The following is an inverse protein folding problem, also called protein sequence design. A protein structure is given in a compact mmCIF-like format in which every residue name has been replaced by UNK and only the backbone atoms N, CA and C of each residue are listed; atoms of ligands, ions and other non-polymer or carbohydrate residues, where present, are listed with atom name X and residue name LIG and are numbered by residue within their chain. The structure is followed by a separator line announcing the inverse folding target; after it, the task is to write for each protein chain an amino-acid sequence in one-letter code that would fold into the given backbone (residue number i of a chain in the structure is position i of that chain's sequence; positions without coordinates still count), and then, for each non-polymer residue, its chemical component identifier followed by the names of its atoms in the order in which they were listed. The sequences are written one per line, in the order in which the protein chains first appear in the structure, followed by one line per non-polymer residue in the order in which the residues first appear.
data_IF_787528906799
#
_entry.id   IF_787528906799
#
_cell.length_a   1.000
_cell.length_b   1.000
_cell.length_c   1.000
_cell.angle_alpha   90.00
_cell.angle_beta   90.00
_cell.angle_gamma   90.00
#
_symmetry.space_group_name_H-M   'P 1'
#
loop_
_entity.id
_entity.type
_entity.pdbx_description
1 polymer ?
#
# COMPACT_ATOMS: atom_id res chain seq x y z
N UNK A 1 -2.54 -3.23 -9.95
CA UNK A 1 -3.41 -4.29 -10.73
C UNK A 1 -2.85 -4.59 -11.86
N UNK A 2 -1.98 -4.05 -13.08
CA UNK A 2 -1.31 -4.58 -14.15
C UNK A 2 -0.52 -6.21 -14.04
N UNK A 3 0.03 -6.39 -12.77
CA UNK A 3 0.67 -7.70 -12.53
C UNK A 3 -0.54 -8.67 -12.17
N UNK A 4 -1.62 -8.32 -11.22
CA UNK A 4 -2.57 -9.19 -11.14
C UNK A 4 -3.39 -9.76 -12.23
N UNK A 5 -3.52 -8.15 -13.29
CA UNK A 5 -4.26 -8.78 -14.42
C UNK A 5 -3.82 -9.49 -15.59
N UNK A 6 -2.09 -9.61 -15.41
CA UNK A 6 -1.23 -10.67 -16.35
C UNK A 6 -1.42 -11.87 -15.73
N UNK A 7 -1.87 -12.05 -14.59
CA UNK A 7 -2.10 -13.39 -14.00
C UNK A 7 -3.03 -13.97 -14.28
N UNK A 8 -4.14 -13.15 -14.11
CA UNK A 8 -5.71 -13.40 -14.82
C UNK A 8 -5.65 -13.53 -15.94
N UNK A 9 -5.47 -13.02 -16.88
CA UNK A 9 -4.95 -13.42 -18.63
C UNK A 9 -4.92 -14.56 -18.68
N UNK A 10 -3.68 -15.39 -18.06
CA UNK A 10 -3.34 -16.36 -18.72
C UNK A 10 -3.92 -17.82 -18.14
N UNK A 11 -4.99 -17.70 -16.98
CA UNK A 11 -5.95 -18.12 -16.52
C UNK A 11 -7.25 -18.36 -16.93
N UNK A 12 -7.81 -17.45 -18.01
CA UNK A 12 -9.01 -16.89 -18.43
C UNK A 12 -8.60 -17.28 -19.78
N UNK A 13 -9.60 -17.83 -20.58
CA UNK A 13 -9.63 -18.06 -21.92
C UNK A 13 -9.86 -16.63 -22.56
N UNK A 14 -9.34 -16.58 -23.86
CA UNK A 14 -9.43 -15.78 -24.69
C UNK A 14 -10.75 -14.47 -24.90
N UNK A 15 -12.30 -15.39 -24.54
CA UNK A 15 -13.63 -14.62 -24.92
C UNK A 15 -13.83 -14.36 -23.85
N UNK A 16 -12.75 -14.20 -22.84
CA UNK A 16 -13.63 -13.38 -21.61
C UNK A 16 -13.56 -11.84 -21.72
N UNK A 17 -14.48 -11.39 -21.66
CA UNK A 17 -14.31 -9.45 -21.54
C UNK A 17 -13.47 -8.90 -20.11
N UNK A 18 -12.46 -7.98 -20.68
CA UNK A 18 -11.43 -7.75 -20.19
C UNK A 18 -11.53 -6.26 -19.71
N UNK A 19 -11.44 -5.40 -18.23
CA UNK A 19 -11.03 -3.94 -18.58
C UNK A 19 -10.22 -4.00 -17.10
N UNK A 20 -9.53 -3.28 -17.58
CA UNK A 20 -8.40 -3.08 -16.16
C UNK A 20 -8.52 -1.25 -16.23
N UNK A 21 -8.06 -0.82 -14.84
CA UNK A 21 -8.02 0.70 -14.25
C UNK A 21 -6.99 0.91 -14.07
N UNK A 22 -6.02 1.48 -14.08
CA UNK A 22 -4.63 1.72 -13.16
C UNK A 22 -4.64 3.00 -12.83
N UNK A 23 -3.71 3.39 -12.16
CA UNK A 23 -2.94 4.44 -12.01
C UNK A 23 -2.31 5.38 -12.78
N UNK A 24 -2.08 6.80 -13.41
CA UNK A 24 -1.58 7.42 -14.69
C UNK A 24 -0.24 6.68 -14.22
N UNK A 25 0.54 6.75 -13.23
CA UNK A 25 1.77 6.42 -13.06
C UNK A 25 2.44 4.76 -13.30
N UNK A 26 1.47 4.00 -13.35
CA UNK A 26 1.12 2.71 -13.34
C UNK A 26 1.59 2.22 -14.96
N UNK A 27 2.66 1.57 -15.41
CA UNK A 27 2.75 1.18 -16.99
C UNK A 27 0.99 0.44 -17.82
N UNK A 28 1.13 0.65 -18.98
CA UNK A 28 -0.21 -0.11 -18.91
C UNK A 28 0.04 -1.85 -19.50
N UNK A 29 -0.66 -2.48 -19.65
CA UNK A 29 -0.19 -3.96 -20.34
C UNK A 29 -0.42 -3.72 -21.70
N UNK A 30 -0.56 -3.11 -22.69
CA UNK A 30 -0.23 -2.96 -23.73
C UNK A 30 -0.95 -3.96 -24.83
N UNK A 31 -1.59 -4.84 -24.11
CA UNK A 31 -2.38 -5.86 -24.74
C UNK A 31 -3.96 -5.37 -24.99
N UNK A 32 -3.91 -5.39 -26.30
CA UNK A 32 -5.42 -5.18 -26.94
C UNK A 32 -6.66 -6.29 -26.49
N UNK A 33 -6.44 -7.04 -26.02
CA UNK A 33 -7.64 -7.78 -25.42
C UNK A 33 -8.16 -7.41 -24.21
N UNK A 34 -7.28 -6.41 -23.53
CA UNK A 34 -7.91 -5.22 -22.28
C UNK A 34 -8.58 -4.16 -22.44
N UNK A 35 -10.07 -3.53 -22.33
CA UNK A 35 -10.12 -2.19 -22.47
C UNK A 35 -9.34 -1.16 -21.20
N UNK A 36 -8.09 -0.83 -21.69
CA UNK A 36 -7.69 0.25 -20.56
C UNK A 36 -7.62 1.31 -19.95
N UNK A 37 -7.85 1.61 -18.55
CA UNK A 37 -8.60 2.82 -18.57
C UNK A 37 -7.55 3.80 -17.74
N UNK A 38 -6.98 4.94 -17.16
CA UNK A 38 -6.21 5.02 -15.80
C UNK A 38 -7.07 6.31 -15.00
N UNK A 39 -6.50 6.46 -14.07
CA UNK A 39 -6.85 7.63 -13.06
C UNK A 39 -6.42 8.06 -12.42
N UNK A 40 -6.39 9.17 -11.53
CA UNK A 40 -5.59 9.78 -10.53
C UNK A 40 -5.06 9.07 -9.42
N UNK A 41 -4.55 9.43 -8.78
CA UNK A 41 -3.84 8.92 -7.63
C UNK A 41 -3.02 9.78 -6.65
N UNK A 42 -2.96 10.25 -5.49
CA UNK A 42 -3.79 10.05 -4.31
C UNK A 42 -5.42 10.13 -4.95
N UNK A 43 -5.64 11.53 -5.18
CA UNK A 43 -6.77 11.93 -5.36
C UNK A 43 -7.08 11.61 -6.64
N UNK A 44 -8.15 11.74 -6.88
CA UNK A 44 -9.60 11.28 -7.90
C UNK A 44 -9.94 12.59 -8.72
N UNK A 45 -9.78 11.94 -10.18
CA UNK A 45 -9.23 13.33 -10.97
C UNK A 45 -10.50 13.17 -12.47
N UNK A 46 -10.65 13.50 -13.18
CA UNK A 46 -11.67 13.74 -14.34
C UNK A 46 -11.40 12.14 -14.88
N UNK A 47 -10.52 11.51 -15.28
CA UNK A 47 -10.14 10.12 -15.65
C UNK A 47 -10.59 9.06 -14.67
N UNK A 48 -10.21 9.51 -13.28
CA UNK A 48 -10.60 8.50 -12.26
C UNK A 48 -12.30 8.65 -12.32
N UNK A 49 -13.10 9.87 -12.71
CA UNK A 49 -14.64 9.41 -13.20
C UNK A 49 -15.24 8.57 -14.48
N UNK A 50 -14.24 8.98 -15.64
CA UNK A 50 -14.40 8.54 -16.67
C UNK A 50 -14.10 6.88 -16.51
N UNK A 51 -13.49 6.64 -15.85
CA UNK A 51 -13.00 5.02 -15.66
C UNK A 51 -14.04 4.60 -14.76
N UNK A 52 -14.53 5.51 -13.58
CA UNK A 52 -15.85 4.53 -12.84
C UNK A 52 -17.17 4.48 -13.63
N UNK A 53 -17.43 5.48 -13.97
CA UNK A 53 -18.39 5.27 -15.12
C UNK A 53 -18.83 4.41 -16.14
N UNK A 54 -17.26 4.08 -16.97
CA UNK A 54 -16.96 2.88 -17.90
C UNK A 54 -16.80 1.43 -17.16
N UNK A 55 -16.26 1.60 -16.04
CA UNK A 55 -16.90 0.18 -14.82
C UNK A 55 -18.64 -0.10 -14.55
N UNK A 56 -19.09 0.79 -14.23
CA UNK A 56 -20.50 0.92 -13.99
C UNK A 56 -21.38 0.31 -15.19
N UNK A 57 -21.20 0.67 -16.37
CA UNK A 57 -21.49 0.93 -17.41
C UNK A 57 -21.31 -1.40 -18.01
N UNK A 58 -19.88 -1.23 -18.04
CA UNK A 58 -19.88 -2.38 -18.59
C UNK A 58 -19.89 -3.59 -17.38
N UNK A 59 -19.92 -3.71 -15.98
CA UNK A 59 -20.73 -4.59 -15.03
C UNK A 59 -22.07 -4.44 -15.66
N UNK A 60 -22.93 -3.40 -15.99
CA UNK A 60 -24.66 -3.72 -16.29
C UNK A 60 -24.76 -4.08 -17.91
N UNK A 61 -23.54 -4.27 -18.49
CA UNK A 61 -23.41 -4.72 -19.69
C UNK A 61 -23.37 -6.59 -20.29
N UNK A 62 -22.69 -7.04 -19.01
CA UNK A 62 -22.43 -8.26 -19.01
C UNK A 62 -23.91 -8.95 -18.95
N UNK A 63 -24.09 -10.42 -18.97
CA UNK A 63 -25.15 -11.21 -19.13
C UNK A 63 -25.91 -11.15 -18.12
N UNK A 64 -26.71 -11.50 -17.55
CA UNK A 64 -27.51 -11.94 -16.20
C UNK A 64 -27.16 -13.15 -16.21
N UNK A 65 -26.13 -13.43 -14.72
CA UNK A 65 -25.51 -14.82 -14.24
C UNK A 65 -24.60 -15.11 -14.63
N UNK A 66 -23.40 -14.10 -15.66
CA UNK A 66 -22.10 -13.97 -16.05
C UNK A 66 -21.56 -13.89 -14.94
N UNK A 67 -20.28 -15.16 -14.73
CA UNK A 67 -19.26 -14.61 -13.79
C UNK A 67 -18.33 -13.71 -13.41
N UNK A 68 -18.41 -12.78 -12.53
CA UNK A 68 -17.14 -12.05 -12.60
C UNK A 68 -15.85 -12.42 -11.67
N UNK A 69 -14.65 -12.50 -12.26
CA UNK A 69 -13.60 -11.98 -11.87
C UNK A 69 -13.16 -10.60 -11.61
N UNK A 70 -13.09 -10.48 -10.09
CA UNK A 70 -12.70 -8.98 -9.29
C UNK A 70 -11.39 -8.52 -8.90
N UNK A 71 -10.55 -8.24 -9.51
CA UNK A 71 -8.82 -7.78 -9.06
C UNK A 71 -9.11 -6.84 -8.37
N UNK A 72 -8.67 -6.66 -7.18
CA UNK A 72 -8.61 -4.93 -6.38
C UNK A 72 -7.40 -5.24 -5.52
N UNK A 73 -6.68 -4.06 -5.95
CA UNK A 73 -5.91 -3.45 -5.21
C UNK A 73 -5.78 -2.23 -4.81
N UNK A 74 -4.74 -2.06 -4.07
CA UNK A 74 -4.20 -0.43 -3.36
C UNK A 74 -4.78 0.39 -4.75
N UNK A 75 -4.75 1.95 -3.88
CA UNK A 75 -4.97 3.07 -5.20
C UNK A 75 -6.24 2.86 -5.92
N UNK A 76 -6.60 1.56 -5.95
CA UNK A 76 -8.00 1.62 -6.68
C UNK A 76 -9.36 2.96 -5.97
N UNK A 77 -9.43 2.74 -4.99
CA UNK A 77 -9.92 3.99 -4.59
C UNK A 77 -10.24 5.22 -5.35
N UNK A 78 -8.98 5.69 -5.53
CA UNK A 78 -8.71 6.96 -5.92
C UNK A 78 -8.82 7.00 -7.22
N UNK A 79 -8.28 6.06 -8.44
CA UNK A 79 -8.67 5.68 -9.95
C UNK A 79 -9.50 5.67 -10.31
N UNK A 80 -10.46 5.07 -9.48
CA UNK A 80 -11.96 4.35 -9.84
C UNK A 80 -12.88 4.75 -8.97
N UNK A 81 -13.53 6.12 -9.65
CA UNK A 81 -14.87 6.69 -9.26
C UNK A 81 -16.15 6.69 -9.82
N UNK A 82 -16.76 6.44 -9.37
CA UNK A 82 -18.50 6.82 -9.96
C UNK A 82 -18.95 8.02 -8.60
N UNK A 83 -19.41 8.76 -8.94
CA UNK A 83 -20.25 9.88 -8.41
C UNK A 83 -21.66 9.35 -8.09
N UNK A 84 -22.14 9.38 -7.04
CA UNK A 84 -23.70 8.98 -6.61
C UNK A 84 -24.44 10.37 -7.12
N UNK A 85 -25.38 10.43 -7.36
CA UNK A 85 -26.24 11.11 -7.67
C UNK A 85 -25.78 12.79 -8.36
N UNK A 86 -25.55 13.57 -7.61
CA UNK A 86 -25.55 14.97 -8.57
C UNK A 86 -23.82 15.56 -8.16
N UNK A 87 -23.37 14.90 -7.12
CA UNK A 87 -21.79 15.04 -6.47
C UNK A 87 -21.30 15.40 -7.79
N UNK A 88 -20.21 16.67 -8.10
CA UNK A 88 -19.62 16.73 -8.69
C UNK A 88 -18.12 16.45 -8.30
N UNK A 89 -17.11 16.53 -9.15
CA UNK A 89 -15.46 16.01 -8.38
C UNK A 89 -15.34 17.21 -7.86
N UNK A 90 -15.84 18.23 -8.07
CA UNK A 90 -15.65 19.62 -6.64
C UNK A 90 -15.74 19.37 -5.39
N UNK A 91 -16.85 18.65 -5.29
CA UNK A 91 -17.97 18.37 -4.02
C UNK A 91 -16.87 17.34 -3.89
N UNK A 92 -16.15 16.47 -4.28
CA UNK A 92 -15.75 15.55 -3.83
C UNK A 92 -14.15 15.84 -3.29
N UNK A 93 -13.64 16.46 -4.39
CA UNK A 93 -12.30 16.90 -3.32
C UNK A 93 -12.33 18.29 -2.53
N UNK A 94 -13.03 18.99 -2.45
CA UNK A 94 -13.72 20.24 -1.36
C UNK A 94 -13.67 18.91 -0.08
N UNK A 95 -14.68 18.22 -0.02
CA UNK A 95 -15.36 17.05 1.31
C UNK A 95 -13.65 16.48 1.65
N UNK A 96 -12.95 15.89 0.62
CA UNK A 96 -11.66 14.59 1.08
C UNK A 96 -10.87 15.67 1.73
N UNK A 97 -10.42 17.21 1.25
CA UNK A 97 -9.81 18.11 1.65
C UNK A 97 -10.43 19.07 3.40
N UNK A 98 -11.69 19.40 3.03
CA UNK A 98 -12.52 18.87 4.28
C UNK A 98 -11.57 17.87 5.91
N UNK A 99 -12.38 16.74 5.08
CA UNK A 99 -12.03 15.45 6.01
C UNK A 99 -10.48 15.46 6.76
N UNK A 100 -9.67 15.40 5.34
CA UNK A 100 -7.92 15.22 5.99
C UNK A 100 -7.22 16.35 6.60
N UNK A 101 -8.10 17.49 7.15
CA UNK A 101 -7.38 18.96 7.68
C UNK A 101 -8.22 18.37 8.99
N UNK A 102 -8.99 17.65 9.15
CA UNK A 102 -9.86 17.71 10.18
C UNK A 102 -9.25 17.13 11.50
N UNK A 103 -8.26 15.93 11.17
CA UNK A 103 -7.79 14.67 11.87
C UNK A 103 -8.74 13.92 12.57
N UNK A 104 -10.07 13.55 11.50
CA UNK A 104 -10.22 12.55 11.89
C UNK A 104 -10.00 11.16 11.65
N UNK A 105 -10.41 9.71 12.26
CA UNK A 105 -10.00 8.70 11.98
C UNK A 105 -10.60 8.24 10.37
N UNK A 106 -9.38 7.65 9.99
CA UNK A 106 -9.95 6.96 8.56
C UNK A 106 -11.18 6.24 8.15
N UNK A 107 -11.73 5.51 9.02
CA UNK A 107 -13.32 4.72 9.19
C UNK A 107 -13.97 5.75 9.04
N UNK A 108 -14.25 7.27 9.22
CA UNK A 108 -14.90 8.04 9.28
C UNK A 108 -14.63 8.95 7.94
N UNK A 109 -13.45 8.87 7.71
CA UNK A 109 -12.80 9.85 5.96
C UNK A 109 -14.06 8.62 4.92
N UNK A 110 -13.29 7.11 5.29
CA UNK A 110 -13.91 6.22 4.51
C UNK A 110 -15.84 6.01 4.46
N UNK A 111 -16.18 6.71 5.43
CA UNK A 111 -17.80 6.49 5.46
C UNK A 111 -18.24 7.17 4.63
N UNK A 112 -17.92 8.87 4.95
CA UNK A 112 -18.27 9.89 3.89
C UNK A 112 -18.15 9.28 2.11
N UNK A 113 -16.75 8.88 2.04
CA UNK A 113 -16.44 8.75 0.51
C UNK A 113 -17.27 7.70 0.14
N UNK A 114 -17.48 6.38 1.17
CA UNK A 114 -18.48 5.33 0.67
C UNK A 114 -20.06 5.15 0.24
N UNK A 115 -20.47 7.07 1.12
CA UNK A 115 -22.18 7.07 0.88
C UNK A 115 -22.21 8.25 -0.78
N UNK A 116 -20.77 9.08 -1.03
CA UNK A 116 -20.84 9.85 -2.01
C UNK A 116 -20.15 8.97 -3.61
N UNK A 117 -20.37 7.51 -3.06
CA UNK A 117 -19.85 6.61 -4.87
C UNK A 117 -20.92 5.87 -5.13
N UNK A 118 -20.45 5.68 -6.25
CA UNK A 118 -21.71 4.50 -6.94
C UNK A 118 -21.15 3.15 -7.03
N UNK A 119 -19.95 3.10 -6.81
CA UNK A 119 -19.00 2.20 -6.95
C UNK A 119 -18.46 1.49 -5.48
N UNK A 120 -18.35 2.38 -4.29
CA UNK A 120 -17.82 1.89 -3.24
C UNK A 120 -18.75 0.97 -2.35
N UNK A 121 -18.56 0.79 -1.42
CA UNK A 121 -19.21 0.28 -0.08
C UNK A 121 -20.26 -0.79 -1.03
N UNK A 122 -19.99 -1.58 -1.51
CA UNK A 122 -20.55 -2.76 -2.28
C UNK A 122 -21.76 -2.33 -3.75
N UNK A 123 -21.04 -1.09 -3.81
CA UNK A 123 -21.77 -0.94 -5.54
C UNK A 123 -21.71 -1.69 -6.53
N UNK A 124 -20.55 -1.48 -6.83
CA UNK A 124 -19.94 -2.23 -8.04
C UNK A 124 -20.73 -3.84 -7.66
N UNK A 125 -20.66 -4.32 -6.65
CA UNK A 125 -21.09 -5.47 -6.49
C UNK A 125 -22.48 -5.66 -6.51
N UNK A 126 -23.35 -4.38 -6.21
CA UNK A 126 -24.79 -4.39 -6.74
C UNK A 126 -25.07 -4.09 -7.95
N UNK A 127 -23.66 -3.39 -8.94
CA UNK A 127 -24.12 -3.56 -10.45
C UNK A 127 -23.98 -4.78 -11.20
N UNK A 128 -22.99 -5.55 -10.55
CA UNK A 128 -23.36 -6.67 -10.78
C UNK A 128 -23.97 -7.64 -10.86
N UNK A 129 -24.50 -9.02 -11.83
CA UNK A 129 -25.70 -9.83 -11.70
C UNK A 129 -25.74 -11.16 -11.91
N UNK A 130 -24.33 -11.37 -11.33
CA UNK A 130 -23.59 -12.61 -11.60
C UNK A 130 -23.34 -12.64 -10.47
N UNK A 131 -22.47 -14.27 -10.15
CA UNK A 131 -21.51 -14.54 -9.18
C UNK A 131 -20.17 -13.99 -9.25
N UNK A 132 -19.48 -13.37 -8.45
CA UNK A 132 -18.41 -12.70 -8.20
C UNK A 132 -17.24 -13.12 -7.39
N UNK A 133 -15.96 -13.54 -7.96
CA UNK A 133 -14.91 -13.98 -7.38
C UNK A 133 -14.13 -12.34 -7.32
N UNK A 134 -13.84 -11.98 -6.04
CA UNK A 134 -13.18 -11.14 -5.65
C UNK A 134 -11.80 -11.17 -5.24
N UNK A 135 -10.85 -11.00 -5.91
CA UNK A 135 -9.30 -11.08 -5.78
C UNK A 135 -8.70 -10.03 -5.18
N UNK A 136 -8.46 -9.71 -3.65
CA UNK A 136 -8.07 -8.52 -3.31
C UNK A 136 -6.30 -8.75 -2.77
N UNK A 137 -5.66 -7.71 -2.96
CA UNK A 137 -4.45 -7.59 -2.85
C UNK A 137 -4.28 -6.00 -1.83
N UNK A 138 -3.96 -6.56 -0.83
CA UNK A 138 -4.17 -5.91 0.34
C UNK A 138 -2.81 -4.91 0.80
N UNK A 139 -3.26 -3.42 0.95
CA UNK A 139 -1.94 -2.78 1.73
C UNK A 139 -2.87 -1.82 2.69
N UNK A 140 -3.96 -2.68 3.61
CA UNK A 140 -4.20 -2.17 4.13
C UNK A 140 -4.48 -2.65 5.95
N UNK A 141 -3.94 -1.73 6.87
CA UNK A 141 -4.08 -2.82 8.29
C UNK A 141 -4.87 -3.25 8.48
N UNK A 142 -4.73 -4.45 8.95
CA UNK A 142 -6.31 -5.51 9.39
C UNK A 142 -7.16 -6.21 7.95
N UNK A 143 -6.30 -5.88 6.70
CA UNK A 143 -7.00 -6.62 5.55
C UNK A 143 -8.35 -6.61 5.75
N UNK A 144 -8.86 -5.58 5.85
CA UNK A 144 -10.36 -5.57 5.88
C UNK A 144 -11.07 -5.11 4.58
N UNK A 145 -11.70 -6.27 3.69
CA UNK A 145 -12.40 -6.43 2.41
C UNK A 145 -13.04 -4.65 2.03
N UNK A 146 -13.75 -4.30 2.87
CA UNK A 146 -14.64 -3.39 2.84
C UNK A 146 -13.57 -2.21 2.80
N UNK A 147 -12.80 -1.94 3.72
CA UNK A 147 -11.55 -0.72 3.12
C UNK A 147 -10.54 -0.97 2.09
N UNK A 148 -9.90 -1.68 1.69
CA UNK A 148 -9.60 -2.57 0.18
C UNK A 148 -10.28 -1.86 -0.36
N UNK A 149 -9.65 -0.79 -1.39
CA UNK A 149 -10.18 0.32 -2.89
C UNK A 149 -11.82 0.70 -2.17
N UNK A 150 -12.06 0.51 -0.78
CA UNK A 150 -13.26 1.32 -0.29
C UNK A 150 -14.20 0.28 -0.11
N UNK A 151 -14.28 -1.06 -0.34
CA UNK A 151 -15.26 -2.00 -0.65
C UNK A 151 -15.89 -1.97 -1.68
N UNK A 152 -15.54 -2.27 -3.46
CA UNK A 152 -16.54 -2.33 -4.23
C UNK A 152 -17.15 -3.19 -4.14
N UNK A 153 -16.98 -4.31 -3.35
CA UNK A 153 -17.21 -5.76 -3.91
C UNK A 153 -17.69 -6.70 -2.38
N UNK A 154 -17.81 -5.52 -1.15
CA UNK A 154 -18.06 -5.59 0.33
C UNK A 154 -19.14 -5.08 0.84
N UNK A 155 -19.15 -5.60 1.88
CA UNK A 155 -20.06 -4.61 2.95
C UNK A 155 -19.45 -3.72 3.91
N UNK A 156 -20.43 -2.69 3.63
CA UNK A 156 -20.11 -1.90 4.74
C UNK A 156 -20.99 -1.21 5.56
N UNK A 157 -20.66 -1.25 6.80
CA UNK A 157 -21.13 -1.17 7.96
C UNK A 157 -22.04 0.05 8.61
N UNK A 158 -20.69 0.77 7.55
CA UNK A 158 -21.06 2.73 7.71
C UNK A 158 -22.63 2.95 7.59
N UNK A 159 -23.17 4.22 7.69
CA UNK A 159 -24.80 4.46 7.71
C UNK A 159 -24.00 6.09 7.06
N UNK A 160 -25.08 6.42 6.08
CA UNK A 160 -25.04 7.62 5.91
C UNK A 160 -25.66 9.28 7.13
N UNK A 161 -25.92 8.48 8.13
CA UNK A 161 -26.65 8.96 9.67
C UNK A 161 -25.44 9.43 10.45
N UNK A 162 -23.99 8.41 10.28
CA UNK A 162 -22.47 8.20 10.56
C UNK A 162 -21.71 9.26 9.57
N UNK A 163 -22.10 9.25 8.41
CA UNK A 163 -21.06 9.88 7.20
C UNK A 163 -21.75 11.33 7.59
N UNK A 164 -22.81 11.97 7.73
CA UNK A 164 -23.58 12.96 7.95
C UNK A 164 -22.89 13.93 8.91
N UNK A 165 -22.81 13.14 10.27
CA UNK A 165 -22.42 13.35 11.77
C UNK A 165 -20.85 13.55 11.26
N UNK A 166 -20.32 13.22 10.94
CA UNK A 166 -18.88 13.42 10.32
C UNK A 166 -18.61 14.18 9.59
N UNK A 167 -19.46 15.07 8.53
CA UNK A 167 -18.98 16.16 7.86
C UNK A 167 -19.82 17.62 8.49
N UNK A 168 -20.75 17.30 9.68
CA UNK A 168 -21.48 18.15 10.45
C UNK A 168 -20.24 19.01 11.17
N UNK A 169 -19.44 19.35 11.66
CA UNK A 169 -18.80 20.52 12.01
C UNK A 169 -18.24 20.94 10.82
N UNK A 170 -17.59 20.19 9.74
CA UNK A 170 -16.74 20.50 8.84
C UNK A 170 -17.59 21.07 7.45
N UNK A 171 -16.77 22.47 7.01
CA UNK A 171 -16.90 22.95 5.46
C UNK A 171 -16.80 22.45 4.65
N UNK A 172 -17.91 21.65 4.64
CA UNK A 172 -18.41 20.47 3.19
C UNK A 172 -19.43 21.22 1.99
N UNK A 173 -19.43 20.98 0.96
CA UNK A 173 -20.31 21.35 -0.35
C UNK A 173 -21.89 21.28 0.40
N UNK A 174 -22.71 22.28 0.26
CA UNK A 174 -24.13 21.69 1.12
C UNK A 174 -24.95 20.52 0.11
N UNK A 175 -24.27 20.72 -1.27
CA UNK A 175 -24.88 19.03 -1.77
C UNK A 175 -24.37 18.22 -1.24
N UNK A 176 -22.86 18.00 -0.95
CA UNK A 176 -23.03 16.36 0.25
C UNK A 176 -23.56 16.29 1.40
N UNK A 177 -24.19 17.44 2.31
CA UNK A 177 -24.71 17.61 3.16
C UNK A 177 -26.05 16.95 2.93
N UNK A 178 -26.58 17.68 2.00
CA UNK A 178 -28.25 17.33 1.89
C UNK A 178 -28.20 15.59 1.46
N UNK A 179 -27.33 15.54 0.32
CA UNK A 179 -27.24 13.76 -0.25
C UNK A 179 -27.31 13.10 1.32
N UNK A 180 -26.12 13.05 2.44
CA UNK A 180 -26.17 12.44 3.10
C UNK A 180 -27.31 12.54 4.27
N UNK A 181 -27.29 13.92 4.98
CA UNK A 181 -29.32 13.87 5.15
C UNK A 181 -30.32 13.29 4.64
N UNK A 182 -30.47 13.43 3.23
CA UNK A 182 -31.54 12.52 2.62
C UNK A 182 -31.27 11.14 2.85
N UNK A 183 -30.43 10.11 2.39
CA UNK A 183 -29.94 9.45 2.75
C UNK A 183 -30.25 8.95 4.44
N UNK A 184 -29.93 9.42 5.42
CA UNK A 184 -29.80 9.36 7.02
C UNK A 184 -31.39 9.71 7.19
N UNK A 185 -32.25 10.08 6.71
CA UNK A 185 -33.93 10.16 6.43
C UNK A 185 -34.53 8.85 6.11
N UNK A 186 -33.58 7.85 5.03
CA UNK A 186 -33.82 6.73 4.43
C UNK A 186 -34.74 6.91 3.07
N UNK A 187 -34.43 8.19 2.31
CA UNK A 187 -34.95 8.80 0.97
C UNK A 187 -34.32 8.21 -0.12
N UNK A 188 -32.68 7.57 0.25
CA UNK A 188 -31.51 7.06 -0.65
C UNK A 188 -31.57 6.04 -0.36
N UNK A 189 -31.64 4.49 -0.90
CA UNK A 189 -30.68 3.53 -0.61
C UNK A 189 -29.59 3.53 -0.14
N UNK A 190 -29.04 2.82 1.39
CA UNK A 190 -28.09 2.54 1.77
C UNK A 190 -26.87 1.77 0.78
N UNK A 191 -25.73 2.19 1.51
CA UNK A 191 -24.79 0.90 0.88
C UNK A 191 -24.96 -0.22 1.15
N UNK A 192 -24.45 -1.47 0.96
CA UNK A 192 -24.37 -2.57 0.78
C UNK A 192 -24.37 -2.96 2.25
N UNK A 193 -25.07 -3.55 3.24
CA UNK A 193 -25.09 -3.83 4.40
C UNK A 193 -24.59 -5.43 4.83
N UNK A 194 -23.86 -5.14 5.43
CA UNK A 194 -23.84 -6.82 6.19
C UNK A 194 -25.46 -7.65 6.42
N UNK A 195 -25.05 -8.99 6.08
CA UNK A 195 -26.46 -9.35 5.76
C UNK A 195 -27.57 -9.34 4.68
N UNK A 196 -26.99 -8.19 3.73
CA UNK A 196 -27.81 -7.54 2.11
C UNK A 196 -27.24 -9.16 1.29
N UNK A 197 -28.87 -9.70 0.74
CA UNK A 197 -28.74 -10.61 0.05
C UNK A 197 -27.87 -10.36 -1.55
N UNK A 198 -27.44 -9.47 -1.60
CA UNK A 198 -26.24 -9.41 -2.87
C UNK A 198 -24.75 -10.08 -2.02
N UNK A 199 -24.64 -9.91 -0.92
CA UNK A 199 -23.57 -10.48 -0.83
C UNK A 199 -23.38 -12.20 -0.37
N UNK A 200 -24.62 -12.78 -0.28
CA UNK A 200 -24.53 -14.24 -1.16
C UNK A 200 -23.40 -14.45 -2.54
N UNK A 201 -23.46 -13.61 -3.37
CA UNK A 201 -23.16 -13.72 -4.48
C UNK A 201 -21.19 -13.70 -4.93
N UNK A 202 -21.06 -12.96 -3.67
CA UNK A 202 -19.25 -12.39 -3.67
C UNK A 202 -18.52 -13.27 -2.83
N UNK A 203 -17.59 -14.20 -3.26
CA UNK A 203 -16.09 -14.46 -2.50
C UNK A 203 -15.44 -13.86 -2.37
N UNK A 204 -14.37 -13.40 -1.89
CA UNK A 204 -13.72 -12.37 -1.36
C UNK A 204 -12.04 -13.19 -0.88
N UNK A 205 -11.15 -13.69 -1.63
CA UNK A 205 -9.93 -14.12 -1.22
C UNK A 205 -8.81 -12.99 -1.24
N UNK A 206 -8.25 -13.14 -0.42
CA UNK A 206 -6.96 -12.14 0.11
C UNK A 206 -5.61 -12.77 -0.77
N UNK A 207 -5.36 -12.49 -1.64
CA UNK A 207 -4.40 -12.95 -2.65
C UNK A 207 -2.71 -12.79 -2.03
N UNK A 208 -2.20 -11.33 -1.41
CA UNK A 208 -1.43 -10.47 -0.79
C UNK A 208 -1.63 -10.10 -0.08
N UNK A 209 -1.19 -9.42 1.47
CA UNK A 209 -1.15 -8.78 2.14
C UNK A 209 0.70 -8.21 2.83
N UNK A 210 0.82 -7.07 3.43
CA UNK A 210 2.20 -7.42 4.40
C UNK A 210 2.40 -8.36 5.32
N UNK A 211 1.30 -9.38 5.31
CA UNK A 211 1.54 -10.62 6.05
C UNK A 211 1.90 -11.59 5.59
N UNK A 212 1.70 -11.62 4.26
CA UNK A 212 2.40 -12.35 3.38
C UNK A 212 3.37 -12.03 2.72
N UNK A 213 4.11 -10.76 2.51
CA UNK A 213 5.30 -10.54 2.38
C UNK A 213 6.39 -10.26 3.56
N UNK A 214 6.04 -10.50 4.85
CA UNK A 214 6.78 -10.53 5.66
C UNK A 214 6.85 -11.99 6.26
N UNK A 215 5.86 -12.70 5.85
CA UNK A 215 5.83 -14.44 6.07
C UNK A 215 7.50 -14.67 5.03
N UNK A 216 6.90 -13.85 3.68
CA UNK A 216 8.00 -14.70 2.93
C UNK A 216 9.47 -14.26 3.55
N UNK A 217 9.48 -13.05 4.10
CA UNK A 217 10.86 -12.19 4.51
C UNK A 217 11.43 -13.23 5.38
N UNK A 218 10.19 -13.71 6.51
CA UNK A 218 10.72 -14.32 7.62
C UNK A 218 11.37 -16.01 7.54
N UNK A 219 11.03 -16.42 6.04
CA UNK A 219 11.06 -17.95 5.79
C UNK A 219 12.16 -17.92 4.92
N UNK A 220 12.68 -16.81 4.53
CA UNK A 220 13.63 -16.53 3.88
C UNK A 220 14.95 -16.02 5.06
N UNK A 221 14.67 -15.82 5.88
CA UNK A 221 15.97 -15.48 7.06
C UNK A 221 16.10 -16.98 7.65
N UNK A 222 14.77 -17.55 8.02
CA UNK A 222 14.99 -18.56 8.54
C UNK A 222 15.86 -20.24 7.85
N UNK A 223 15.46 -19.69 6.64
CA UNK A 223 16.71 -20.33 5.56
C UNK A 223 18.01 -19.94 5.21
N UNK A 224 18.51 -18.72 5.92
CA UNK A 224 19.30 -17.98 6.51
C UNK A 224 20.34 -18.81 7.26
N UNK A 225 19.68 -19.76 8.19
CA UNK A 225 19.81 -19.69 9.87
C UNK A 225 19.31 -18.99 10.71
N UNK A 226 18.44 -18.03 10.43
CA UNK A 226 18.43 -16.98 11.21
C UNK A 226 17.17 -17.62 12.43
N UNK A 227 16.91 -17.34 13.78
CA UNK A 227 15.93 -17.39 14.53
C UNK A 227 15.15 -16.33 14.43
N UNK A 228 13.92 -16.58 13.84
CA UNK A 228 12.83 -15.34 13.63
C UNK A 228 11.64 -15.31 14.54
N UNK A 229 11.52 -13.71 14.52
CA UNK A 229 10.45 -13.12 15.25
C UNK A 229 9.36 -12.10 14.55
N UNK A 230 8.42 -12.32 14.21
CA UNK A 230 7.26 -11.24 13.35
C UNK A 230 6.73 -10.32 13.92
N UNK A 231 6.40 -9.42 13.32
CA UNK A 231 5.50 -8.50 14.40
C UNK A 231 4.74 -7.12 13.33
N UNK A 232 4.06 -6.54 14.24
CA UNK A 232 3.51 -5.15 13.63
C UNK A 232 4.44 -4.36 13.05
N UNK A 233 4.66 -3.08 11.85
CA UNK A 233 5.57 -2.10 11.89
C UNK A 233 4.01 -0.74 12.10
N UNK A 234 4.11 0.41 12.74
CA UNK A 234 3.20 1.20 12.93
C UNK A 234 3.49 2.31 13.97
N UNK A 235 3.24 3.84 13.61
CA UNK A 235 4.07 5.01 14.64
C UNK A 235 4.81 5.96 13.43
N UNK A 236 5.45 6.26 14.52
CA UNK A 236 6.32 7.25 13.42
C UNK A 236 7.56 6.49 13.36
N UNK A 237 8.22 6.99 11.85
CA UNK A 237 9.44 6.37 11.87
C UNK A 237 10.56 6.39 12.68
N UNK A 238 11.28 7.23 13.06
CA UNK A 238 12.58 7.11 14.28
C UNK A 238 12.17 6.51 14.83
N UNK A 239 11.39 6.90 15.82
CA UNK A 239 10.95 5.94 16.92
C UNK A 239 10.83 4.58 16.59
N UNK A 240 10.38 4.44 15.51
CA UNK A 240 10.12 2.47 15.38
C UNK A 240 11.39 2.39 14.60
N UNK A 241 11.94 2.91 14.23
CA UNK A 241 13.44 2.23 14.11
C UNK A 241 14.30 2.06 15.70
N UNK A 242 14.19 3.05 16.70
CA UNK A 242 14.39 2.63 17.86
C UNK A 242 14.02 1.49 18.15
N UNK A 243 12.53 1.33 18.64
CA UNK A 243 11.71 0.16 19.07
C UNK A 243 11.99 -1.20 18.14
N UNK A 244 12.30 -1.16 17.10
CA UNK A 244 12.84 -2.44 15.95
C UNK A 244 14.36 -2.75 16.66
N UNK A 245 15.15 -1.82 16.55
CA UNK A 245 16.72 -2.14 17.22
C UNK A 245 16.57 -3.38 18.65
N UNK A 246 15.82 -2.15 19.60
CA UNK A 246 15.46 -2.61 21.42
C UNK A 246 15.07 -3.97 20.97
N UNK A 247 13.51 -3.88 20.49
CA UNK A 247 13.17 -5.63 20.17
C UNK A 247 13.98 -6.65 19.68
N UNK A 248 14.90 -6.44 18.69
CA UNK A 248 15.67 -7.03 18.12
C UNK A 248 16.70 -8.11 19.05
N UNK A 249 17.42 -6.99 19.63
CA UNK A 249 18.80 -7.03 20.58
C UNK A 249 17.71 -7.72 22.34
N UNK A 250 16.42 -7.67 22.41
CA UNK A 250 15.78 -8.59 23.01
C UNK A 250 15.16 -10.04 23.18
N UNK A 251 15.79 -10.73 21.78
CA UNK A 251 15.33 -11.61 21.41
C UNK A 251 16.79 -12.77 21.82
N UNK A 252 16.56 -13.56 22.76
CA UNK A 252 17.67 -14.47 23.10
C UNK A 252 18.25 -15.31 21.15
N UNK A 253 19.25 -15.27 21.43
CA UNK A 253 20.08 -16.14 20.37
C UNK A 253 21.76 -15.63 19.27
N UNK A 254 22.74 -16.20 19.12
CA UNK A 254 23.10 -15.76 18.10
C UNK A 254 22.88 -15.04 16.62
N UNK A 255 22.20 -15.58 16.17
CA UNK A 255 21.70 -15.34 14.60
C UNK A 255 20.24 -15.06 15.01
N UNK A 256 19.58 -13.76 15.22
CA UNK A 256 18.44 -13.53 15.23
C UNK A 256 17.47 -12.64 13.94
N UNK A 257 16.33 -12.96 13.35
CA UNK A 257 15.89 -12.00 12.73
C UNK A 257 14.77 -11.48 13.50
N UNK A 258 14.24 -9.93 13.72
CA UNK A 258 12.90 -9.57 13.49
C UNK A 258 12.61 -9.32 12.80
N UNK A 259 11.47 -9.73 11.81
CA UNK A 259 10.87 -9.02 10.65
C UNK A 259 9.11 -8.12 11.26
N UNK A 260 9.39 -7.21 10.92
CA UNK A 260 7.57 -6.22 11.11
C UNK A 260 7.24 -6.04 9.50
N UNK A 261 6.37 -6.11 9.26
CA UNK A 261 5.60 -5.50 8.70
C UNK A 261 4.08 -4.89 8.77
N UNK A 262 4.01 -3.61 7.88
CA UNK A 262 3.30 -2.57 8.40
C UNK A 262 3.27 -1.50 8.17
N UNK A 263 2.94 -0.37 8.15
CA UNK A 263 3.51 1.20 7.74
C UNK A 263 3.38 2.08 8.91
N UNK A 264 4.52 3.02 8.28
CA UNK A 264 5.05 3.62 9.56
C UNK A 264 4.96 5.64 8.63
N UNK A 265 4.51 6.62 10.05
CA UNK A 265 4.11 7.90 9.13
C UNK A 265 5.86 8.46 9.23
N UNK A 266 5.18 9.83 8.98
CA UNK A 266 6.65 10.75 9.23
C UNK A 266 5.73 12.09 9.15
N UNK A 267 6.16 12.84 10.23
CA UNK A 267 4.61 14.32 10.64
C UNK A 267 5.76 15.26 10.09
N UNK A 268 5.38 15.53 8.58
CA UNK A 268 6.39 16.69 7.96
C UNK A 268 6.29 18.43 8.04
N UNK A 269 7.05 18.93 8.41
CA UNK A 269 6.78 19.87 9.16
C UNK A 269 6.56 21.21 7.70
N UNK A 270 6.45 22.16 7.63
CA UNK A 270 6.15 23.25 6.73
C UNK A 270 7.26 23.19 5.45
N UNK A 271 8.58 22.78 5.71
CA UNK A 271 9.86 22.61 4.64
C UNK A 271 10.55 21.13 4.94
N UNK A 272 9.82 20.57 4.82
CA UNK A 272 10.83 18.94 4.76
C UNK A 272 11.58 18.98 3.66
N UNK A 273 12.45 18.17 3.92
CA UNK A 273 13.77 17.80 2.99
C UNK A 273 12.99 16.59 1.77
N UNK A 274 13.70 16.00 1.48
CA UNK A 274 13.88 14.84 0.69
C UNK A 274 14.19 13.45 1.19
N UNK A 275 13.11 12.60 1.32
CA UNK A 275 13.01 10.85 1.55
C UNK A 275 11.94 10.51 1.77
N UNK A 276 11.86 9.12 2.55
CA UNK A 276 10.66 8.88 2.79
C UNK A 276 10.70 7.74 4.16
N UNK A 277 9.52 7.30 4.41
CA UNK A 277 9.01 6.68 5.56
C UNK A 277 10.34 5.49 6.02
N UNK A 278 10.75 4.83 4.94
CA UNK A 278 11.71 3.63 5.32
C UNK A 278 12.94 3.98 4.85
N UNK A 279 13.25 4.82 4.45
CA UNK A 279 14.35 6.29 4.09
C UNK A 279 15.15 6.55 5.62
N UNK A 280 13.74 7.09 6.45
CA UNK A 280 14.34 7.65 7.34
C UNK A 280 14.28 6.71 8.80
N UNK A 281 13.52 6.04 8.31
CA UNK A 281 13.66 4.66 9.73
C UNK A 281 14.96 3.85 9.15
N UNK A 282 15.15 3.54 8.48
CA UNK A 282 16.76 2.98 8.10
C UNK A 282 18.13 4.15 9.09
N UNK A 283 17.52 5.61 8.33
CA UNK A 283 18.65 6.98 8.93
C UNK A 283 18.49 6.68 10.65
N UNK A 284 17.56 6.61 11.00
CA UNK A 284 17.19 6.55 12.46
C UNK A 284 18.12 5.29 13.13
N UNK A 285 17.74 3.79 12.25
CA UNK A 285 18.21 2.97 12.68
C UNK A 285 19.78 3.02 12.67
N UNK A 286 20.80 3.66 11.64
CA UNK A 286 22.02 3.74 12.12
C UNK A 286 22.79 4.59 13.17
N UNK A 287 21.82 5.35 13.51
CA UNK A 287 22.37 6.12 14.92
C UNK A 287 21.91 5.04 16.40
N UNK A 288 20.92 4.46 15.67
CA UNK A 288 20.74 3.42 17.11
C UNK A 288 21.88 2.08 17.23
N UNK A 289 22.39 1.45 16.04
CA UNK A 289 23.32 0.88 16.08
C UNK A 289 24.58 1.19 16.13
N UNK A 290 24.63 2.41 15.70
CA UNK A 290 26.20 3.39 16.00
C UNK A 290 27.00 2.50 16.65
N UNK A 291 28.52 2.23 16.16
CA UNK A 291 29.41 1.34 17.04
C UNK A 291 29.19 -0.27 17.06
N UNK A 292 28.24 -0.93 17.37
CA UNK A 292 27.65 -2.27 17.42
C UNK A 292 28.25 -3.02 15.88
N UNK A 293 28.77 -4.46 16.18
CA UNK A 293 29.53 -5.00 15.16
C UNK A 293 28.02 -6.65 15.26
N UNK A 294 27.79 -6.95 13.80
CA UNK A 294 26.78 -8.29 13.45
C UNK A 294 25.41 -7.60 13.46
N UNK A 295 25.18 -6.26 13.37
CA UNK A 295 24.09 -5.83 13.06
C UNK A 295 23.63 -5.40 11.94
N UNK A 296 22.20 -5.03 11.42
CA UNK A 296 21.42 -4.74 10.41
C UNK A 296 19.64 -4.30 10.37
N UNK A 297 20.24 -3.22 9.61
CA UNK A 297 18.78 -2.75 9.43
C UNK A 297 18.42 -2.69 7.98
N UNK A 298 17.08 -3.35 7.61
CA UNK A 298 16.65 -2.73 6.58
C UNK A 298 14.94 -2.60 6.51
N UNK A 299 14.79 -1.52 5.81
CA UNK A 299 13.24 -0.77 5.63
C UNK A 299 13.14 -0.79 4.22
N UNK A 300 11.88 -0.98 3.73
CA UNK A 300 11.79 -0.89 2.58
C UNK A 300 10.26 -0.84 2.41
N UNK A 301 9.21 -0.25 1.06
CA UNK A 301 7.98 -0.05 0.60
C UNK A 301 8.10 -1.30 -0.33
N UNK A 302 7.10 -2.10 -0.42
CA UNK A 302 6.69 -3.14 -1.61
C UNK A 302 6.71 -2.96 -2.55
N UNK A 303 6.41 -1.84 -3.22
CA UNK A 303 5.99 -1.07 -4.47
C UNK A 303 7.34 -0.49 -5.03
N UNK A 304 8.49 -0.46 -4.65
CA UNK A 304 9.79 -0.11 -4.80
C UNK A 304 9.96 1.48 -4.76
N UNK A 305 8.90 2.38 -4.13
CA UNK A 305 8.88 3.63 -4.09
C UNK A 305 8.80 4.45 -2.44
N UNK A 306 9.63 4.89 -2.19
CA UNK A 306 9.12 5.52 -0.65
C UNK A 306 9.62 6.71 -0.72
N UNK A 307 8.27 7.21 -0.19
CA UNK A 307 7.66 8.82 -0.40
C UNK A 307 7.72 9.21 -1.90
N UNK A 308 8.32 10.72 -1.96
CA UNK A 308 8.81 11.76 -3.45
C UNK A 308 10.26 10.67 -4.06
N UNK A 309 10.46 9.45 -3.52
CA UNK A 309 12.03 9.11 -4.25
C UNK A 309 12.03 8.16 -5.25
N UNK A 310 12.49 7.71 -5.99
CA UNK A 310 12.68 6.46 -6.41
C UNK A 310 12.97 4.80 -6.21
N UNK A 311 13.70 5.31 -4.80
CA UNK A 311 13.94 4.17 -4.03
C UNK A 311 12.97 3.57 -2.62
N UNK A 312 13.42 2.65 -2.92
CA UNK A 312 12.59 1.59 -1.92
C UNK A 312 12.25 1.67 -0.55
N UNK A 313 13.51 2.24 0.41
CA UNK A 313 14.04 2.47 1.34
C UNK A 313 15.80 2.17 1.74
N UNK A 314 16.16 2.01 2.61
CA UNK A 314 17.25 2.15 3.26
C UNK A 314 17.64 0.69 3.77
N UNK A 315 19.12 0.31 3.72
CA UNK A 315 20.06 -0.70 4.87
C UNK A 315 21.07 -0.42 5.24
N UNK A 316 21.23 -0.16 6.45
CA UNK A 316 22.49 0.30 7.31
C UNK A 316 22.53 -0.88 8.19
N UNK A 317 23.83 -0.29 8.73
CA UNK A 317 24.59 -1.10 9.71
C UNK A 317 25.08 -0.30 11.04
N UNK A 318 26.23 -0.65 12.01
CA UNK A 318 26.36 -0.26 13.14
C UNK A 318 27.75 0.59 12.71
N UNK A 319 28.53 0.68 11.21
CA UNK A 319 29.24 1.46 10.69
C UNK A 319 28.74 2.50 10.17
N UNK A 320 27.60 2.10 9.72
CA UNK A 320 26.68 3.54 8.70
C UNK A 320 26.68 5.23 9.20
N UNK A 321 26.40 5.06 10.61
CA UNK A 321 26.06 6.24 11.04
C UNK A 321 28.07 7.11 10.76
N UNK A 322 28.70 6.62 11.15
CA UNK A 322 30.27 6.95 11.37
C UNK A 322 30.66 7.18 9.99
N UNK A 323 30.21 6.19 8.98
CA UNK A 323 30.54 6.44 7.83
C UNK A 323 29.68 7.53 6.98
N UNK A 324 28.99 8.03 7.26
CA UNK A 324 27.56 9.19 6.79
C UNK A 324 28.71 10.38 7.14
N UNK A 325 28.93 10.24 8.54
CA UNK A 325 29.66 11.74 8.82
C UNK A 325 31.25 11.99 8.33
N UNK A 326 31.45 11.01 8.05
CA UNK A 326 32.90 10.78 7.78
C UNK A 326 32.66 11.00 5.88
N UNK A 327 31.55 10.51 5.78
CA UNK A 327 31.58 11.51 3.99
C UNK A 327 30.98 12.89 4.00
N UNK A 328 31.09 14.00 5.01
CA UNK A 328 30.42 14.82 5.34
C UNK A 328 29.05 15.23 5.44
N UNK A 329 28.12 13.98 5.53
CA UNK A 329 27.05 13.95 5.67
C UNK A 329 26.69 14.69 7.38
N UNK A 330 25.26 15.48 7.43
CA UNK A 330 24.91 15.73 8.51
C UNK A 330 23.50 15.22 8.98
N UNK A 331 23.59 13.77 9.63
CA UNK A 331 22.75 12.83 9.33
C UNK A 331 21.60 12.85 10.73
N UNK A 332 21.90 13.91 11.59
CA UNK A 332 21.29 14.27 12.79
C UNK A 332 20.46 15.66 12.14
N UNK A 333 20.76 15.96 11.72
CA UNK A 333 20.33 17.99 10.89
C UNK A 333 19.21 16.70 9.66
N UNK A 334 19.50 15.81 8.90
CA UNK A 334 18.81 15.25 8.15
C UNK A 334 17.67 14.92 8.41
N UNK A 335 17.50 14.42 9.74
CA UNK A 335 16.73 13.64 10.46
C UNK A 335 15.58 14.70 10.90
N UNK A 336 16.33 15.50 11.77
CA UNK A 336 15.54 16.93 12.00
C UNK A 336 14.70 17.82 11.11
N UNK A 337 15.42 17.29 10.18
CA UNK A 337 14.53 18.03 8.65
C UNK A 337 14.08 17.32 7.38
N UNK A 338 13.50 15.76 7.87
CA UNK A 338 13.20 14.30 7.06
C UNK A 338 13.85 14.68 5.61
N UNK A 339 15.25 15.10 5.50
CA UNK A 339 16.28 14.30 4.61
C UNK A 339 16.96 13.28 4.34
N UNK A 340 16.30 12.41 4.71
CA UNK A 340 16.90 11.43 4.51
C UNK A 340 18.10 10.69 3.42
N UNK A 341 17.02 10.86 2.21
CA UNK A 341 17.61 10.21 0.90
C UNK A 341 18.98 10.90 0.46
N UNK A 342 19.22 12.36 0.66
CA UNK A 342 20.38 12.84 0.61
C UNK A 342 21.59 12.49 1.32
N UNK A 343 20.84 12.31 2.71
CA UNK A 343 21.79 11.82 3.23
C UNK A 343 22.26 10.11 3.24
N UNK A 344 21.51 9.40 2.79
CA UNK A 344 21.59 7.86 2.86
C UNK A 344 22.51 7.58 1.44
N UNK A 345 22.47 8.59 0.30
CA UNK A 345 22.70 8.56 -0.93
C UNK A 345 24.42 8.94 -0.94
N UNK A 346 24.61 9.47 0.45
CA UNK A 346 26.37 9.94 0.74
C UNK A 346 26.75 8.47 1.01
N UNK A 347 26.03 7.72 1.42
CA UNK A 347 26.73 5.68 1.58
C UNK A 347 26.71 4.85 0.75
N UNK A 348 27.62 4.64 -0.76
CA UNK A 348 27.03 3.52 -1.17
C UNK A 348 26.25 2.63 -0.99
N UNK A 349 25.67 2.07 -1.10
CA UNK A 349 24.62 0.95 -0.93
C UNK A 349 23.11 0.90 0.28
N UNK A 350 23.74 2.17 0.66
CA UNK A 350 22.29 2.52 1.80
C UNK A 350 20.73 2.59 1.25
N UNK A 351 20.85 3.38 0.15
CA UNK A 351 19.46 3.24 -0.86
C UNK A 351 19.01 2.50 -1.63
N UNK A 352 18.11 1.42 -1.38
CA UNK A 352 17.65 0.79 -1.44
C UNK A 352 17.00 0.87 -3.39
N UNK A 353 17.40 0.21 -4.39
CA UNK A 353 16.56 0.30 -5.98
C UNK A 353 16.08 -1.31 -6.12
N UNK A 354 15.06 -0.78 -6.15
CA UNK A 354 14.16 -2.25 -6.51
C UNK A 354 13.33 -1.83 -8.01
N UNK A 355 13.74 -0.61 -8.36
CA UNK A 355 12.25 -0.31 -9.10
C UNK A 355 10.87 -0.25 -8.73
N UNK A 356 9.83 -0.09 -9.60
CA UNK A 356 8.75 0.18 -9.39
C UNK A 356 8.62 -2.12 -9.79
N UNK A 357 7.89 -2.62 -8.76
CA UNK A 357 7.48 -4.26 -8.34
C UNK A 357 6.23 -4.13 -9.10
N UNK A 358 5.34 -2.86 -9.42
CA UNK A 358 3.94 -3.52 -9.73
C UNK A 358 3.19 -4.01 -9.02
N UNK A 359 3.78 -3.87 -7.53
CA UNK A 359 2.60 -4.69 -6.33
C UNK A 359 2.93 -3.39 -4.96
N UNK A 360 1.60 -3.36 -4.46
CA UNK A 360 2.04 -2.70 -2.88
C UNK A 360 1.04 -3.82 -2.07
N UNK A 361 1.85 -3.81 -0.95
CA UNK A 361 1.28 -4.58 0.52
C UNK A 361 1.82 -3.83 1.87
N UNK A 362 2.14 -2.54 1.56
CA UNK A 362 2.55 -2.16 2.63
C UNK A 362 3.96 -1.64 3.02
N UNK A 363 5.08 -1.64 4.03
CA UNK A 363 6.33 -1.80 4.43
C UNK A 363 6.74 -2.44 4.94
N UNK A 364 7.70 -3.41 4.79
CA UNK A 364 8.74 -4.04 5.19
C UNK A 364 10.33 -3.45 6.45
N UNK A 365 10.25 -3.82 7.35
CA UNK A 365 11.22 -3.83 8.35
C UNK A 365 11.83 -4.70 8.86
N UNK A 366 13.84 -5.16 8.68
CA UNK A 366 13.77 -5.92 9.17
C UNK A 366 15.40 -5.63 9.99
N UNK A 367 15.09 -6.54 11.29
CA UNK A 367 16.44 -6.62 11.57
C UNK A 367 17.17 -7.74 11.89
N UNK A 368 18.43 -8.00 11.76
CA UNK A 368 19.23 -9.03 11.87
C UNK A 368 20.40 -8.79 12.99
N UNK A 369 20.66 -9.61 13.06
CA UNK A 369 21.93 -10.13 14.05
C UNK A 369 22.46 -11.27 14.23
N UNK A 370 23.98 -11.20 14.05
CA UNK A 370 24.75 -12.11 14.26
C UNK A 370 25.97 -12.02 15.01
N UNK A 371 26.77 -13.19 15.88
CA UNK A 371 28.04 -12.82 16.38
C UNK A 371 28.94 -12.68 15.45
N UNK A 372 29.65 -11.61 15.56
CA UNK A 372 31.16 -11.01 14.93
C UNK A 372 31.91 -11.95 14.89
N UNK A 373 32.23 -12.61 13.94
CA UNK A 373 33.21 -13.65 13.77
C UNK A 373 33.08 -15.07 13.20
N UNK A 374 31.50 -15.38 12.62
CA UNK A 374 30.78 -16.38 12.27
C UNK A 374 30.67 -15.85 10.58
N UNK A 375 32.03 -15.75 9.99
CA UNK A 375 31.86 -16.00 8.41
C UNK A 375 30.88 -16.30 8.00
N UNK A 376 30.49 -15.79 7.04
CA UNK A 376 29.56 -16.83 5.24
C UNK A 376 29.94 -17.91 5.29
N UNK A 377 29.41 -18.69 5.23
CA UNK A 377 29.84 -20.40 4.57
C UNK A 377 29.96 -19.78 3.39
N UNK A 378 31.09 -20.86 2.40
CA UNK A 378 31.36 -20.74 1.34
C UNK A 378 30.53 -21.43 0.56
N UNK A 379 29.07 -22.32 1.27
CA UNK A 379 28.19 -21.98 -0.27
C UNK A 379 27.05 -21.09 0.23
N UNK A 380 27.52 -20.26 1.20
CA UNK A 380 26.30 -18.78 1.01
C UNK A 380 27.12 -17.21 -0.04
N UNK A 381 28.13 -17.75 0.15
CA UNK A 381 29.73 -17.09 -0.86
C UNK A 381 28.91 -17.47 -2.30
N UNK A 382 28.56 -18.79 -2.48
CA UNK A 382 28.70 -19.19 -3.91
C UNK A 382 26.96 -18.63 -4.19
N UNK A 383 26.10 -19.13 -3.39
CA UNK A 383 24.86 -18.50 -3.96
C UNK A 383 24.16 -17.49 -3.97
N UNK A 384 25.35 -15.96 -3.65
CA UNK A 384 24.89 -14.73 -4.01
C UNK A 384 26.11 -14.79 -5.35
N UNK A 385 27.36 -15.03 -5.15
CA UNK A 385 27.97 -15.08 -6.77
C UNK A 385 26.66 -15.54 -8.12
N UNK A 386 26.11 -16.62 -7.63
CA UNK A 386 25.13 -17.61 -8.74
C UNK A 386 23.93 -16.27 -8.63
N UNK A 387 23.82 -16.00 -7.85
CA UNK A 387 22.18 -15.01 -8.07
C UNK A 387 22.77 -13.81 -8.86
N UNK A 388 23.94 -13.23 -8.67
CA UNK A 388 24.64 -12.01 -9.34
C UNK A 388 25.05 -12.21 -10.62
N UNK A 389 25.25 -13.40 -11.14
CA UNK A 389 25.85 -13.80 -12.24
C UNK A 389 24.41 -14.11 -13.00
N UNK A 390 23.28 -14.67 -12.89
CA UNK A 390 21.67 -14.47 -13.01
C UNK A 390 20.78 -13.31 -13.36
N UNK A 391 21.40 -12.66 -12.48
CA UNK A 391 20.91 -10.93 -12.35
C UNK A 391 21.90 -10.65 -13.39
N UNK A 392 22.73 -10.45 -13.60
CA UNK A 392 23.48 -9.68 -14.88
C UNK A 392 23.34 -10.56 -16.26
N UNK A 393 23.04 -12.07 -15.92
CA UNK A 393 22.78 -12.42 -17.52
C UNK A 393 21.38 -12.07 -17.89
N UNK A 394 20.17 -11.60 -17.27
CA UNK A 394 19.20 -11.22 -17.42
C UNK A 394 19.12 -9.85 -17.82
N UNK A 395 19.99 -8.92 -17.40
CA UNK A 395 20.11 -7.90 -18.24
C UNK A 395 20.66 -7.77 -19.56
N UNK A 396 21.83 -8.66 -19.47
CA UNK A 396 22.10 -8.71 -21.26
C UNK A 396 21.15 -9.20 -22.23
N UNK A 397 19.70 -9.78 -22.02
CA UNK A 397 19.03 -10.48 -22.73
C UNK A 397 17.58 -9.36 -22.73
N UNK A 398 17.51 -8.26 -22.38
CA UNK A 398 16.37 -7.62 -22.49
C UNK A 398 17.02 -6.12 -23.06
#
# INVERSE_FOLDING_TARGET
APAMARGARDALGPDAARLLVRTHATPGLFDPAWEELSGGHPLSDRQSLEAGERVLRWLGELPPGAPLLALVSGGSSACVEALAGEITLADLTATQRALLASGLPIHAFNAVRKHLSALKGGGALRASRGPVLALLLSDVAGDDPGTIGSGPFAADPTSFAESLAAVTPLAVPERVRERLAAGARGELRETVKPGDPELARVESILVGSVATAAAAAAEEARRAGFAVATGDLAGEAAPSARALVERGRAIAGGRVALVLGGETTVTLGPSPGRGGRNQELALAAARELAGSAGEVVLALATDGEDGPTRHAGGIVDGGSWAALERAGADPAGALARHDSEPALAALPGALLDTGNTGTNVGDLAVYLRWEAGEERSDGERALIEQERQESQGKELKA
#
